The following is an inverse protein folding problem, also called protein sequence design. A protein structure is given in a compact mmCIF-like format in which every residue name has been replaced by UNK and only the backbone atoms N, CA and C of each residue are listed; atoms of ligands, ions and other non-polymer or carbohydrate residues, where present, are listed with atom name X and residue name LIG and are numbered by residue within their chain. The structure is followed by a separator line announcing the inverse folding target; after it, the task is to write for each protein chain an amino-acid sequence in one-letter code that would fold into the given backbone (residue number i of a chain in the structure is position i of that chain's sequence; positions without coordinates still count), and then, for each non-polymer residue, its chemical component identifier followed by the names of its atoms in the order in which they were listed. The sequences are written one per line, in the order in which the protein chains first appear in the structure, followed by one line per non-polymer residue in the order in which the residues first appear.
data_IF_971217590701
#
_entry.id   IF_971217590701
#
_cell.length_a   1.000
_cell.length_b   1.000
_cell.length_c   1.000
_cell.angle_alpha   90.00
_cell.angle_beta   90.00
_cell.angle_gamma   90.00
#
_symmetry.space_group_name_H-M   'P 1'
#
loop_
_entity.id
_entity.type
_entity.pdbx_description
1 polymer ?
#
# COMPACT_ATOMS: atom_id res chain seq x y z
N UNK A 1 43.60 15.54 -5.02
CA UNK A 1 42.76 13.81 -3.94
C UNK A 1 42.49 14.67 -3.09
N UNK A 2 41.09 14.71 -2.47
CA UNK A 2 40.55 15.62 -1.37
C UNK A 2 39.48 14.21 -1.33
N UNK A 3 39.90 13.84 0.31
CA UNK A 3 39.07 13.21 0.69
C UNK A 3 37.23 13.42 0.98
N UNK A 4 36.33 12.88 0.90
CA UNK A 4 34.71 13.00 1.39
C UNK A 4 34.93 13.80 2.35
N UNK A 5 33.96 14.59 2.69
CA UNK A 5 33.69 15.55 3.73
C UNK A 5 32.20 14.68 4.38
N UNK A 6 31.76 13.54 3.95
CA UNK A 6 30.47 13.21 3.95
C UNK A 6 29.87 12.21 5.40
N UNK A 7 31.19 12.63 6.70
CA UNK A 7 31.15 11.89 7.77
C UNK A 7 30.92 12.27 8.99
N UNK A 8 30.43 14.07 9.03
CA UNK A 8 29.99 14.62 10.36
C UNK A 8 29.19 15.26 10.20
N UNK A 9 28.12 15.40 11.65
CA UNK A 9 27.06 16.18 11.68
C UNK A 9 25.52 15.52 11.29
N UNK A 10 24.88 15.22 13.03
CA UNK A 10 23.26 15.29 12.45
C UNK A 10 22.70 16.52 12.67
N UNK A 11 23.54 17.09 12.81
CA UNK A 11 22.76 18.59 13.50
C UNK A 11 22.52 19.05 11.70
N UNK A 12 22.98 18.42 10.81
CA UNK A 12 23.20 19.51 9.26
C UNK A 12 21.90 19.55 8.84
N UNK A 13 21.01 18.47 9.25
CA UNK A 13 19.24 18.27 8.73
C UNK A 13 19.01 20.24 9.35
N UNK A 14 18.74 19.85 10.48
CA UNK A 14 17.61 21.16 11.25
C UNK A 14 18.72 22.00 11.01
N UNK A 15 19.80 22.43 10.81
CA UNK A 15 20.63 23.91 10.69
C UNK A 15 20.48 24.21 9.05
N UNK A 16 20.11 23.53 8.03
CA UNK A 16 19.97 23.75 6.82
C UNK A 16 18.73 24.21 6.91
N UNK A 17 17.62 24.03 7.12
CA UNK A 17 16.12 24.43 7.37
C UNK A 17 16.12 25.64 7.97
N UNK A 18 17.36 25.83 9.14
CA UNK A 18 17.33 27.67 9.51
C UNK A 18 17.88 28.55 8.88
N UNK A 19 18.88 27.87 7.72
CA UNK A 19 19.08 28.54 7.17
C UNK A 19 18.55 29.11 5.88
N UNK A 20 17.87 28.39 5.37
CA UNK A 20 16.97 28.68 3.79
C UNK A 20 15.61 29.77 4.65
N UNK A 21 15.28 29.20 6.15
CA UNK A 21 14.40 30.34 6.30
C UNK A 21 15.33 32.25 6.44
N UNK A 22 16.52 32.30 6.71
CA UNK A 22 16.86 33.41 6.52
C UNK A 22 17.33 34.06 5.52
N UNK A 23 17.45 33.73 4.16
CA UNK A 23 17.72 34.06 3.07
C UNK A 23 16.66 34.45 1.70
N UNK A 24 15.33 33.69 2.01
CA UNK A 24 14.25 33.76 1.54
C UNK A 24 13.54 34.93 1.78
N UNK A 25 13.34 35.99 0.84
CA UNK A 25 12.45 37.20 0.79
C UNK A 25 11.47 36.89 1.33
N UNK A 26 10.76 37.72 2.90
CA UNK A 26 9.93 37.36 3.59
C UNK A 26 8.20 37.17 2.84
N UNK A 27 8.02 37.51 1.51
CA UNK A 27 6.89 37.58 0.60
C UNK A 27 7.21 36.52 0.02
N UNK A 28 7.63 34.64 0.56
CA UNK A 28 7.43 33.83 -0.26
C UNK A 28 7.12 32.53 0.76
N UNK A 29 6.66 32.57 1.85
CA UNK A 29 5.78 31.50 2.68
C UNK A 29 5.04 30.69 2.09
N UNK A 30 5.97 30.06 1.09
CA UNK A 30 5.59 28.33 0.75
C UNK A 30 5.16 27.66 2.28
N UNK A 31 4.08 27.56 2.72
CA UNK A 31 3.23 26.86 3.53
C UNK A 31 3.46 25.70 2.95
N UNK A 32 4.53 24.99 3.42
CA UNK A 32 4.47 23.36 3.51
C UNK A 32 3.41 22.73 3.45
N UNK A 33 2.77 21.88 2.58
CA UNK A 33 1.72 21.36 2.61
C UNK A 33 1.56 20.62 4.22
N UNK A 34 0.76 20.38 4.94
CA UNK A 34 0.61 19.39 6.16
C UNK A 34 0.89 18.38 6.15
N UNK A 35 0.14 17.57 4.53
CA UNK A 35 1.47 16.03 4.36
C UNK A 35 2.26 16.05 4.22
N UNK A 36 3.01 16.84 3.63
CA UNK A 36 4.98 16.69 3.72
C UNK A 36 5.36 17.14 4.75
N UNK A 37 5.04 17.76 5.78
CA UNK A 37 5.64 18.18 6.54
C UNK A 37 5.25 16.81 7.79
N UNK A 38 4.25 16.18 7.25
CA UNK A 38 4.16 14.70 8.08
C UNK A 38 4.33 13.62 7.50
N UNK A 39 5.05 13.89 6.11
CA UNK A 39 5.77 12.74 5.35
C UNK A 39 7.11 12.74 6.08
N UNK A 40 8.11 13.99 6.29
CA UNK A 40 9.24 14.32 6.96
C UNK A 40 9.27 13.63 8.07
N UNK A 41 8.55 13.96 8.87
CA UNK A 41 8.11 13.33 10.70
C UNK A 41 8.17 12.05 10.43
N UNK A 42 7.50 11.21 9.38
CA UNK A 42 7.29 9.82 9.75
C UNK A 42 8.12 8.74 8.76
N UNK A 43 8.66 9.43 7.69
CA UNK A 43 9.99 8.47 7.07
C UNK A 43 10.73 7.81 7.62
N UNK A 44 10.95 6.86 7.34
CA UNK A 44 12.12 6.33 8.70
C UNK A 44 13.61 6.89 7.46
N UNK A 45 14.59 6.57 8.35
CA UNK A 45 16.06 7.56 8.29
C UNK A 45 16.61 6.82 7.16
N UNK A 46 16.22 5.33 6.81
CA UNK A 46 16.35 5.14 5.45
C UNK A 46 15.73 5.37 3.85
N UNK A 47 14.55 5.73 4.17
CA UNK A 47 13.74 6.15 3.12
C UNK A 47 12.98 5.26 2.64
N UNK A 48 12.62 4.15 3.01
CA UNK A 48 12.49 2.89 2.89
C UNK A 48 10.66 2.76 3.56
N UNK A 49 10.37 3.44 4.36
CA UNK A 49 9.20 2.55 5.20
C UNK A 49 8.44 4.20 5.71
N UNK A 50 7.35 3.94 5.08
CA UNK A 50 6.69 5.74 5.96
C UNK A 50 5.11 5.04 6.60
N UNK A 51 4.96 5.32 7.85
CA UNK A 51 3.80 4.93 8.71
C UNK A 51 3.06 6.41 8.82
N UNK A 52 2.19 6.29 8.16
CA UNK A 52 1.00 7.18 8.24
C UNK A 52 -0.36 6.67 8.75
N UNK A 53 -0.60 5.72 9.78
CA UNK A 53 -1.62 4.86 10.30
C UNK A 53 -2.08 5.74 11.38
N UNK A 54 -3.62 5.52 11.05
CA UNK A 54 -4.59 6.55 11.70
C UNK A 54 -4.47 8.44 11.42
N UNK A 55 -3.30 8.54 10.56
CA UNK A 55 -3.25 10.09 10.64
C UNK A 55 -4.44 11.02 9.37
N UNK A 56 -5.61 10.19 9.26
CA UNK A 56 -6.54 11.14 8.85
C UNK A 56 -6.73 11.28 7.76
N UNK A 57 -5.49 10.80 6.90
CA UNK A 57 -5.13 12.13 5.70
C UNK A 57 -5.99 12.20 4.69
N UNK A 58 -7.00 10.92 4.34
CA UNK A 58 -8.12 10.65 3.52
C UNK A 58 -7.73 10.66 2.13
N UNK A 59 -8.47 10.67 1.39
CA UNK A 59 -8.42 10.38 -0.13
C UNK A 59 -7.49 11.45 -1.05
N UNK A 60 -7.51 13.11 0.02
CA UNK A 60 -6.75 14.23 -0.30
C UNK A 60 -5.39 14.39 0.18
N UNK A 61 -4.53 13.48 1.00
CA UNK A 61 -3.74 12.73 1.17
C UNK A 61 -3.02 12.06 0.11
N UNK A 62 -3.58 11.04 0.45
CA UNK A 62 -3.51 9.81 -0.55
C UNK A 62 -2.98 10.77 -2.00
N UNK A 63 -3.45 11.64 -2.85
CA UNK A 63 -2.87 12.20 -3.64
C UNK A 63 -1.81 13.05 -3.59
N UNK A 64 -1.94 13.69 -2.60
CA UNK A 64 -0.53 14.22 -2.33
C UNK A 64 0.70 13.43 -2.28
N UNK A 65 0.82 12.50 -1.60
CA UNK A 65 1.90 10.75 -1.43
C UNK A 65 1.90 10.58 -3.21
N UNK A 66 0.73 10.64 -3.92
CA UNK A 66 1.14 10.19 -5.27
C UNK A 66 2.38 10.88 -5.93
N UNK A 67 2.38 12.32 -5.78
CA UNK A 67 3.31 12.95 -6.25
C UNK A 67 4.69 13.39 -5.50
N UNK A 68 4.83 13.07 -4.60
CA UNK A 68 6.00 12.86 -4.05
C UNK A 68 7.07 12.36 -4.67
N UNK A 69 8.31 12.82 -5.04
CA UNK A 69 8.89 11.65 -5.53
C UNK A 69 10.01 11.28 -4.35
N UNK A 70 10.34 12.48 -3.43
CA UNK A 70 10.84 12.07 -2.34
C UNK A 70 10.58 10.34 -1.34
N UNK A 71 9.35 9.54 -2.36
CA UNK A 71 8.77 8.19 -1.69
C UNK A 71 9.17 7.32 -2.72
N UNK A 72 10.27 7.28 -4.21
CA UNK A 72 10.69 6.78 -5.06
C UNK A 72 11.35 5.47 -4.71
N UNK A 73 11.81 5.33 -3.33
CA UNK A 73 12.76 4.61 -2.54
C UNK A 73 11.95 3.46 -2.02
N UNK A 74 10.58 3.87 -1.47
CA UNK A 74 9.55 3.19 -0.06
C UNK A 74 9.69 2.06 -1.02
N UNK A 75 9.76 1.30 0.33
CA UNK A 75 9.17 -0.28 -0.16
C UNK A 75 8.13 -0.97 0.51
N UNK A 76 7.94 -0.03 2.47
CA UNK A 76 6.50 -0.28 3.03
C UNK A 76 5.54 1.34 2.93
N UNK A 77 4.30 1.04 3.21
CA UNK A 77 3.60 2.03 3.00
C UNK A 77 2.51 1.82 4.11
N UNK A 78 2.48 2.14 5.12
CA UNK A 78 1.61 2.14 6.49
C UNK A 78 0.36 3.00 6.56
N UNK A 79 -0.73 2.53 6.03
CA UNK A 79 -1.91 3.96 5.49
C UNK A 79 -3.16 3.33 6.22
N UNK A 80 -3.19 2.25 7.16
CA UNK A 80 -4.56 1.85 7.80
C UNK A 80 -4.87 2.83 8.46
N UNK A 81 -6.26 3.53 8.28
CA UNK A 81 -7.07 3.64 9.30
C UNK A 81 -7.01 5.07 8.65
N UNK A 82 -6.85 5.28 7.08
CA UNK A 82 -6.89 6.96 7.12
C UNK A 82 -8.43 7.28 6.18
N UNK A 83 -8.83 6.48 6.46
CA UNK A 83 -10.40 6.92 5.40
C UNK A 83 -10.08 7.29 4.04
N UNK A 84 -9.24 6.52 3.29
CA UNK A 84 -9.07 6.11 1.97
C UNK A 84 -9.84 5.41 1.25
N UNK A 85 -10.73 6.60 0.45
CA UNK A 85 -11.70 6.11 -1.08
C UNK A 85 -10.67 5.60 -2.10
N UNK A 86 -11.68 5.06 -3.08
CA UNK A 86 -11.15 4.51 -4.33
C UNK A 86 -10.12 5.87 -4.67
N UNK A 87 -10.77 6.93 -5.06
CA UNK A 87 -10.28 8.07 -5.53
C UNK A 87 -8.69 8.40 -5.02
N UNK A 88 -8.53 7.91 -3.72
CA UNK A 88 -6.71 7.99 -2.91
C UNK A 88 -5.85 6.85 -3.20
N UNK A 89 -6.91 5.48 -3.76
CA UNK A 89 -6.28 4.48 -4.52
C UNK A 89 -5.43 4.36 -6.03
N UNK A 90 -6.22 5.02 -6.32
CA UNK A 90 -6.10 5.05 -7.63
C UNK A 90 -5.30 6.14 -8.04
N UNK A 91 -5.15 7.29 -7.15
CA UNK A 91 -3.71 8.10 -7.32
C UNK A 91 -2.28 7.67 -7.14
N UNK A 92 -2.64 6.62 -5.78
CA UNK A 92 -1.29 5.87 -5.53
C UNK A 92 -0.89 4.66 -6.86
N UNK A 93 -1.96 4.11 -7.14
CA UNK A 93 -1.92 3.47 -8.20
C UNK A 93 -0.98 3.44 -9.40
N UNK A 94 -1.36 4.68 -9.76
CA UNK A 94 -0.88 5.42 -10.67
C UNK A 94 0.67 6.23 -11.00
N UNK A 95 0.89 6.40 -9.48
CA UNK A 95 2.21 6.71 -9.44
C UNK A 95 3.80 6.29 -9.45
N UNK A 96 4.58 6.77 -10.47
CA UNK A 96 5.45 6.23 -10.67
C UNK A 96 6.13 5.90 -9.61
N UNK A 97 6.54 6.91 -8.71
CA UNK A 97 7.48 6.94 -7.11
C UNK A 97 7.12 5.42 -6.04
N UNK A 98 5.85 4.62 -6.56
CA UNK A 98 5.63 3.49 -6.01
C UNK A 98 6.08 2.19 -6.56
N UNK A 99 6.58 2.14 -7.39
CA UNK A 99 7.21 1.12 -8.04
C UNK A 99 7.95 -0.25 -7.29
N UNK A 100 8.74 0.50 -6.55
CA UNK A 100 9.58 -0.26 -5.11
C UNK A 100 8.88 -0.99 -4.23
N UNK A 101 7.37 -1.18 -3.88
CA UNK A 101 6.55 -1.05 -2.87
C UNK A 101 6.36 -2.37 -3.20
N UNK A 102 6.66 -3.15 -1.61
CA UNK A 102 6.54 -4.48 -1.43
C UNK A 102 5.35 -5.01 -0.55
N UNK A 103 5.19 -4.00 0.75
CA UNK A 103 4.63 -4.10 1.48
C UNK A 103 3.43 -2.96 1.97
N UNK A 104 2.10 -3.73 1.33
CA UNK A 104 1.04 -2.30 1.13
C UNK A 104 -0.06 -2.63 2.50
N UNK A 105 -0.22 -1.40 3.47
CA UNK A 105 -0.94 -2.05 4.44
C UNK A 105 -2.59 -0.50 4.37
N UNK A 106 -3.54 -1.14 4.47
CA UNK A 106 -4.58 -0.42 3.80
C UNK A 106 -5.60 -0.33 5.11
N UNK A 107 -5.71 -1.09 5.72
CA UNK A 107 -6.89 -1.67 7.02
C UNK A 107 -7.76 -0.72 7.27
N UNK A 108 -8.98 -0.80 7.22
CA UNK A 108 -10.05 0.27 7.77
C UNK A 108 -9.64 1.78 6.93
N UNK A 109 -9.69 1.15 5.71
CA UNK A 109 -10.18 2.11 4.77
C UNK A 109 -11.57 2.20 4.27
N UNK A 110 -12.00 2.76 3.01
CA UNK A 110 -12.95 2.47 2.23
C UNK A 110 -12.63 2.46 0.71
N UNK A 111 -11.68 1.72 0.37
CA UNK A 111 -11.48 1.57 -0.94
C UNK A 111 -12.31 0.42 -2.03
N UNK A 112 -13.27 0.10 -1.59
CA UNK A 112 -14.11 -0.53 -2.31
C UNK A 112 -13.54 -1.86 -3.27
N UNK A 113 -14.56 -2.36 -4.04
CA UNK A 113 -13.92 -3.05 -5.63
C UNK A 113 -13.35 -2.09 -6.40
N UNK A 114 -13.47 -0.79 -6.63
CA UNK A 114 -12.79 -0.01 -7.12
C UNK A 114 -11.66 0.79 -7.24
N UNK A 115 -11.42 0.21 -5.41
CA UNK A 115 -10.13 0.66 -4.75
C UNK A 115 -8.62 -0.35 -5.74
N UNK A 116 -9.59 -2.06 -5.23
CA UNK A 116 -8.88 -3.00 -5.24
C UNK A 116 -8.26 -3.00 -7.10
N UNK A 117 -9.62 -3.22 -7.55
CA UNK A 117 -9.31 -2.88 -9.18
C UNK A 117 -8.44 -1.57 -9.77
N UNK A 118 -8.01 -0.43 -9.05
CA UNK A 118 -7.04 0.04 -9.49
C UNK A 118 -5.31 -0.83 -9.41
N UNK A 119 -5.52 -1.17 -8.13
CA UNK A 119 -4.56 -1.77 -7.92
C UNK A 119 -4.04 -2.84 -8.67
N UNK A 120 -5.12 -3.59 -9.36
CA UNK A 120 -5.02 -4.72 -10.12
C UNK A 120 -4.37 -4.36 -11.54
N UNK A 121 -5.17 -2.89 -12.02
CA UNK A 121 -4.60 -2.49 -13.66
C UNK A 121 -3.70 -1.66 -13.06
N UNK A 122 -2.23 -1.51 -11.84
CA UNK A 122 -1.49 -0.30 -11.87
C UNK A 122 0.05 -1.02 -12.90
N UNK A 123 -0.20 0.11 -13.38
CA UNK A 123 1.47 0.20 -14.56
C UNK A 123 2.62 -0.17 -13.22
N UNK A 124 2.72 0.08 -12.02
CA UNK A 124 4.20 0.68 -11.45
C UNK A 124 4.02 -0.21 -10.19
N UNK A 125 2.68 -0.92 -9.52
CA UNK A 125 2.71 -1.39 -8.06
C UNK A 125 2.53 -3.05 -8.42
N UNK A 126 3.89 -3.58 -8.82
CA UNK A 126 3.80 -5.00 -9.34
C UNK A 126 5.06 -5.92 -8.36
N UNK A 127 5.50 -5.05 -7.41
CA UNK A 127 6.64 -5.86 -6.41
C UNK A 127 5.51 -6.29 -4.88
N UNK A 128 4.36 -6.40 -5.04
CA UNK A 128 3.78 -6.36 -3.70
C UNK A 128 3.84 -7.88 -3.24
N UNK A 129 4.38 -8.27 -1.77
CA UNK A 129 4.56 -9.03 -1.32
C UNK A 129 3.77 -9.19 0.05
N UNK A 130 3.38 -8.24 0.66
CA UNK A 130 2.44 -8.22 1.54
C UNK A 130 1.11 -7.23 1.15
N UNK A 131 0.26 -7.56 1.40
CA UNK A 131 -1.45 -6.82 0.96
C UNK A 131 -2.05 -6.88 1.99
N UNK A 132 -2.13 -5.94 3.15
CA UNK A 132 -3.63 -5.60 3.35
C UNK A 132 -4.70 -4.91 3.18
N UNK A 133 -6.11 -5.16 3.17
CA UNK A 133 -6.37 -5.13 2.77
C UNK A 133 -8.20 -5.58 3.92
N UNK A 134 -7.99 -5.43 4.91
CA UNK A 134 -8.42 -5.75 5.92
C UNK A 134 -9.60 -4.95 6.05
N UNK A 135 -11.11 -4.82 6.00
CA UNK A 135 -12.42 -3.91 6.77
C UNK A 135 -12.32 -2.65 5.84
N UNK A 136 -12.13 -2.83 4.45
CA UNK A 136 -12.70 -2.18 3.22
C UNK A 136 -13.63 -2.21 2.16
N UNK A 137 -14.55 -2.98 2.34
CA UNK A 137 -15.64 -3.42 0.99
C UNK A 137 -15.37 -3.66 -0.16
N UNK A 138 -14.50 -4.70 0.56
CA UNK A 138 -14.24 -5.86 -1.47
C UNK A 138 -15.08 -6.79 -1.10
N UNK A 139 -15.52 -6.75 -2.63
CA UNK A 139 -16.51 -7.55 -2.95
C UNK A 139 -16.06 -8.39 -4.34
N UNK A 140 -16.35 -9.73 -4.73
CA UNK A 140 -16.07 -10.58 -5.78
C UNK A 140 -15.54 -10.11 -7.12
N UNK A 141 -16.36 -8.72 -7.68
CA UNK A 141 -16.04 -8.53 -9.06
C UNK A 141 -14.30 -8.32 -8.84
N UNK A 142 -14.35 -7.45 -7.75
CA UNK A 142 -12.48 -6.98 -8.11
C UNK A 142 -11.70 -8.30 -7.71
N UNK A 143 -11.95 -9.25 -7.08
CA UNK A 143 -11.26 -10.33 -6.74
C UNK A 143 -11.07 -10.95 -8.28
N UNK A 144 -12.23 -11.00 -8.80
CA UNK A 144 -11.99 -11.78 -10.01
C UNK A 144 -11.07 -11.20 -10.87
N UNK A 145 -10.88 -9.42 -11.01
CA UNK A 145 -9.78 -8.68 -11.48
C UNK A 145 -8.58 -9.13 -11.26
N UNK A 146 -7.89 -9.31 -9.66
CA UNK A 146 -7.29 -9.55 -8.60
C UNK A 146 -5.89 -10.81 -9.39
N UNK A 147 -7.46 -11.62 -9.45
CA UNK A 147 -7.07 -13.31 -10.34
C UNK A 147 -6.64 -13.35 -11.27
N UNK A 148 -6.88 -12.24 -12.31
CA UNK A 148 -6.28 -12.42 -13.67
C UNK A 148 -5.38 -11.29 -13.79
N UNK A 149 -4.58 -10.46 -12.72
CA UNK A 149 -3.64 -9.68 -12.53
C UNK A 149 -2.20 -9.61 -12.47
N UNK A 150 -1.08 -9.44 -12.93
CA UNK A 150 0.40 -10.09 -12.64
C UNK A 150 0.55 -9.47 -11.63
N UNK A 151 0.37 -8.25 -11.39
CA UNK A 151 0.75 -7.77 -10.01
C UNK A 151 0.52 -7.71 -8.50
N UNK A 152 0.03 -9.43 -8.37
CA UNK A 152 0.18 -10.18 -7.23
C UNK A 152 0.74 -11.42 -7.13
N UNK A 153 1.68 -11.62 -8.17
CA UNK A 153 2.20 -12.63 -8.60
C UNK A 153 3.19 -13.38 -7.37
N UNK A 154 3.38 -12.14 -6.71
CA UNK A 154 4.56 -12.12 -5.61
C UNK A 154 4.32 -12.04 -4.03
N UNK A 155 3.03 -12.25 -3.96
CA UNK A 155 2.30 -11.80 -3.13
C UNK A 155 2.46 -13.47 -2.15
N UNK A 156 3.05 -12.72 -0.79
CA UNK A 156 3.02 -14.24 0.01
C UNK A 156 2.06 -14.06 1.65
N UNK A 157 1.48 -12.42 2.01
CA UNK A 157 -0.05 -12.23 2.47
C UNK A 157 -0.61 -11.38 2.01
N UNK A 158 -1.64 -12.21 2.21
CA UNK A 158 -2.88 -11.69 1.52
C UNK A 158 -4.50 -11.49 2.80
N UNK A 159 -4.11 -10.21 3.33
CA UNK A 159 -4.96 -10.12 4.17
C UNK A 159 -6.55 -9.88 3.88
N UNK A 160 -7.96 -10.36 3.70
CA UNK A 160 -8.83 -9.70 3.32
C UNK A 160 -10.01 -9.73 4.27
N UNK A 161 -9.90 -10.26 5.38
CA UNK A 161 -11.00 -10.06 6.73
C UNK A 161 -12.22 -8.67 6.97
N UNK A 162 -13.07 -8.87 7.04
CA UNK A 162 -13.80 -8.28 7.57
C UNK A 162 -14.11 -7.40 6.12
N UNK A 163 -14.81 -8.34 4.62
CA UNK A 163 -15.13 -8.01 3.86
C UNK A 163 -16.26 -8.02 2.98
N UNK A 164 -16.62 -8.52 2.00
CA UNK A 164 -18.10 -8.59 1.19
C UNK A 164 -17.68 -9.97 0.55
N UNK A 165 -16.51 -10.72 0.77
CA UNK A 165 -16.47 -11.65 -0.60
C UNK A 165 -17.33 -12.82 0.07
N UNK A 166 -17.91 -13.56 -1.21
CA UNK A 166 -18.58 -14.45 -1.16
C UNK A 166 -17.87 -15.93 -1.72
N UNK A 167 -19.01 -16.70 -1.73
CA UNK A 167 -18.11 -18.05 -2.44
C UNK A 167 -17.81 -17.65 -3.97
N UNK A 168 -18.18 -16.48 -4.76
CA UNK A 168 -17.79 -16.59 -6.10
C UNK A 168 -16.86 -15.83 -5.54
N UNK A 169 -16.14 -14.78 -5.13
CA UNK A 169 -14.85 -14.63 -4.63
C UNK A 169 -14.03 -15.13 -4.15
N UNK A 170 -14.33 -16.17 -2.96
CA UNK A 170 -13.23 -17.58 -2.76
C UNK A 170 -12.99 -18.23 -3.78
N UNK A 171 -13.46 -18.61 -4.83
CA UNK A 171 -13.43 -19.17 -5.73
C UNK A 171 -12.36 -18.80 -6.66
N UNK A 172 -12.22 -17.17 -7.10
CA UNK A 172 -11.09 -16.95 -7.28
C UNK A 172 -10.08 -17.03 -6.67
N UNK A 173 -9.78 -16.84 -5.12
CA UNK A 173 -8.72 -16.98 -4.85
C UNK A 173 -8.23 -18.02 -4.45
N UNK A 174 -9.05 -19.72 -4.48
CA UNK A 174 -9.17 -20.59 -4.44
C UNK A 174 -7.85 -21.22 -5.42
N UNK A 175 -7.82 -20.67 -6.59
CA UNK A 175 -6.64 -21.09 -7.77
C UNK A 175 -5.13 -20.67 -7.04
N UNK A 176 -4.75 -21.65 -6.55
CA UNK A 176 -2.65 -21.47 -6.46
C UNK A 176 -2.01 -20.85 -7.69
N UNK A 177 -2.64 -20.94 -8.85
CA UNK A 177 -1.76 -20.43 -9.57
C UNK A 177 -2.18 -18.87 -9.76
N UNK A 178 -2.83 -18.71 -9.66
CA UNK A 178 -2.56 -16.70 -8.93
C UNK A 178 -1.44 -16.25 -8.35
N UNK A 179 -1.48 -16.90 -7.14
CA UNK A 179 -0.59 -16.76 -5.41
C UNK A 179 0.01 -17.67 -5.88
N UNK A 180 1.41 -18.24 -6.52
CA UNK A 180 2.09 -19.61 -6.32
C UNK A 180 3.07 -19.16 -5.26
N UNK A 181 3.49 -18.21 -4.62
CA UNK A 181 4.46 -18.00 -3.22
C UNK A 181 3.59 -17.48 -2.11
N UNK A 182 1.80 -17.80 -2.03
CA UNK A 182 1.13 -17.17 -0.69
C UNK A 182 1.90 -18.02 0.21
N UNK A 183 1.99 -17.47 1.33
CA UNK A 183 2.02 -18.31 2.66
C UNK A 183 0.87 -17.84 3.60
N UNK A 184 0.27 -17.00 3.67
CA UNK A 184 -0.53 -16.48 4.06
C UNK A 184 -1.78 -15.92 3.42
N UNK A 185 -3.08 -16.78 3.73
CA UNK A 185 -4.44 -16.53 3.48
C UNK A 185 -5.35 -16.00 4.36
N UNK A 186 -6.04 -14.57 5.12
CA UNK A 186 -7.01 -14.56 5.60
C UNK A 186 -7.98 -13.91 5.17
N UNK A 187 -9.36 -14.80 5.24
CA UNK A 187 -10.68 -14.05 4.68
C UNK A 187 -11.80 -14.23 5.66
N UNK A 188 -10.71 -14.59 6.92
CA UNK A 188 -11.96 -14.30 7.97
C UNK A 188 -12.78 -12.95 8.25
N UNK A 189 -14.45 -13.58 8.61
CA UNK A 189 -15.79 -12.56 8.67
C UNK A 189 -16.01 -12.09 7.29
N UNK A 190 -15.86 -13.07 6.19
CA UNK A 190 -16.65 -12.73 4.92
C UNK A 190 -17.72 -13.72 5.09
N UNK A 191 -18.42 -13.73 3.66
CA UNK A 191 -19.97 -14.53 3.45
C UNK A 191 -19.32 -15.89 2.88
N UNK A 192 -18.18 -16.05 2.75
CA UNK A 192 -17.30 -17.34 1.86
C UNK A 192 -18.67 -18.72 1.83
N UNK A 193 -18.89 -19.20 3.20
CA UNK A 193 -19.97 -20.00 3.60
C UNK A 193 -19.30 -21.48 3.01
N UNK A 194 -20.13 -22.69 2.60
CA UNK A 194 -20.04 -23.78 2.76
C UNK A 194 -19.58 -23.94 1.40
N UNK A 195 -20.10 -23.30 0.42
CA UNK A 195 -19.65 -23.32 -1.17
C UNK A 195 -18.20 -22.82 -1.22
N UNK A 196 -18.43 -21.44 -0.50
CA UNK A 196 -16.50 -20.66 -0.74
C UNK A 196 -14.97 -21.76 -0.31
N UNK A 197 -15.75 -22.36 0.99
CA UNK A 197 -14.74 -23.57 1.74
C UNK A 197 -14.53 -24.65 1.02
N UNK A 198 -15.53 -25.35 0.16
CA UNK A 198 -15.59 -25.98 -1.07
C UNK A 198 -14.71 -26.28 -2.29
N UNK A 199 -15.03 -24.94 -2.72
CA UNK A 199 -13.61 -24.24 -3.49
C UNK A 199 -12.69 -24.62 -3.31
N UNK A 200 -11.80 -24.07 -1.89
CA UNK A 200 -10.54 -24.19 -1.44
C UNK A 200 -10.24 -25.70 -1.80
N UNK A 201 -11.15 -26.41 -0.73
CA UNK A 201 -11.23 -27.97 -0.37
C UNK A 201 -10.75 -28.88 -2.36
N UNK A 202 -10.90 -28.26 -2.87
CA UNK A 202 -10.94 -28.88 -4.45
C UNK A 202 -10.11 -28.21 -5.14
N UNK A 203 -9.55 -27.20 -4.43
CA UNK A 203 -8.25 -26.61 -5.41
C UNK A 203 -7.25 -27.65 -5.56
N UNK A 204 -5.89 -26.88 -6.40
CA UNK A 204 -4.92 -27.72 -6.08
C UNK A 204 -4.67 -27.26 -4.72
N UNK A 205 -3.83 -28.23 -4.54
CA UNK A 205 -2.91 -27.50 -2.93
C UNK A 205 -1.95 -25.89 -3.02
N UNK A 206 -1.65 -24.94 -2.17
CA UNK A 206 -1.33 -24.03 -2.35
C UNK A 206 0.00 -24.94 -1.51
N UNK A 207 1.10 -24.50 -2.71
CA UNK A 207 2.31 -25.82 -2.31
C UNK A 207 3.11 -24.85 -0.72
N UNK A 208 2.69 -23.34 -0.57
CA UNK A 208 3.25 -22.71 0.10
C UNK A 208 2.88 -22.02 1.47
N UNK A 209 1.14 -22.81 1.25
CA UNK A 209 0.50 -22.05 2.25
C UNK A 209 0.51 -22.42 3.30
N UNK A 210 1.10 -21.67 5.32
CA UNK A 210 1.62 -22.30 6.29
C UNK A 210 -0.20 -21.45 7.21
N UNK A 211 -0.52 -20.69 6.61
CA UNK A 211 -1.61 -19.97 7.36
C UNK A 211 -3.02 -19.77 6.40
N UNK A 212 -4.32 -20.30 6.95
CA UNK A 212 -5.14 -19.70 6.29
C UNK A 212 -6.61 -19.21 7.11
#
# INVERSE_FOLDING_TARGET
MFPSLAKFLPEFKTFFFLVLAILVPQNFCYAIDPIEELVHARLSEDEKTLDLSGTNIGSSGAKILARMSLLSDLETLLLQGNRIKYSGIRSLARSPYFRNIKHLDLWGNMIGDMGLKALSESNYIKELEVLKLWKNEIGDDSLELMAKSSNFKNLKTLMLNDNMVTPIGAAYLANPDVFPYLETLNIFRNEVGDEGAFAFSRSKPFLNLKSF
#
